data_IF_195727553338
#
_entry.id   IF_195727553338
#
_cell.length_a   1.000
_cell.length_b   1.000
_cell.length_c   1.000
_cell.angle_alpha   90.00
_cell.angle_beta   90.00
_cell.angle_gamma   90.00
#
_symmetry.space_group_name_H-M   'P 1'
#
loop_
_entity.id
_entity.type
_entity.pdbx_description
1 polymer ?
#
# COMPACT_ATOMS: atom_id res chain seq x y z
N UNK A 1 -6.35 33.03 -39.20
CA UNK A 1 -6.32 33.10 -38.25
C UNK A 1 -6.35 31.75 -37.60
N UNK A 2 -5.02 31.24 -37.29
CA UNK A 2 -5.54 29.77 -36.73
C UNK A 2 -3.89 29.27 -37.01
N UNK A 3 -2.68 29.73 -35.69
CA UNK A 3 -1.77 29.69 -35.69
C UNK A 3 -1.34 29.66 -34.14
N UNK A 4 -1.83 30.04 -33.19
CA UNK A 4 -1.74 30.45 -32.04
C UNK A 4 -2.25 29.28 -31.04
N UNK A 5 -2.95 28.29 -31.54
CA UNK A 5 -3.75 27.16 -30.69
C UNK A 5 -2.21 26.16 -30.15
N UNK A 6 -1.44 25.75 -30.96
CA UNK A 6 -0.60 24.86 -30.73
C UNK A 6 0.44 24.52 -29.89
N UNK A 7 0.75 26.31 -29.09
CA UNK A 7 1.87 26.55 -28.43
C UNK A 7 1.09 26.71 -26.55
N UNK A 8 0.19 27.15 -26.80
CA UNK A 8 -0.69 26.79 -25.20
C UNK A 8 -1.26 25.66 -24.60
N UNK A 9 -0.67 24.87 -25.56
CA UNK A 9 -1.83 23.29 -25.28
C UNK A 9 -0.29 22.72 -24.53
N UNK A 10 0.90 23.04 -25.61
CA UNK A 10 1.98 22.40 -24.68
C UNK A 10 2.81 22.89 -23.63
N UNK A 11 2.58 23.58 -22.96
CA UNK A 11 3.40 24.69 -21.86
C UNK A 11 2.24 24.06 -20.68
N UNK A 12 0.89 23.70 -20.67
CA UNK A 12 0.14 22.94 -20.03
C UNK A 12 0.48 21.90 -19.92
N UNK A 13 0.83 20.70 -21.07
CA UNK A 13 1.04 19.78 -20.31
C UNK A 13 2.44 19.29 -19.68
N UNK A 14 3.65 20.01 -20.26
CA UNK A 14 4.76 20.22 -19.06
C UNK A 14 4.78 20.63 -17.82
N UNK A 15 3.74 22.01 -17.64
CA UNK A 15 3.53 21.55 -16.05
C UNK A 15 2.56 20.84 -15.33
N UNK A 16 1.75 19.67 -16.14
CA UNK A 16 1.51 18.60 -15.12
C UNK A 16 1.86 17.62 -15.33
N UNK A 17 3.77 17.54 -15.55
CA UNK A 17 4.46 16.60 -15.69
C UNK A 17 5.61 16.70 -14.41
N UNK A 18 5.62 18.52 -13.41
CA UNK A 18 6.54 19.00 -12.69
C UNK A 18 6.52 18.26 -11.55
N UNK A 19 4.86 18.58 -10.94
CA UNK A 19 4.51 17.73 -10.01
C UNK A 19 4.47 16.51 -9.39
N UNK A 20 4.88 15.60 -10.54
CA UNK A 20 4.77 14.00 -10.05
C UNK A 20 6.12 14.06 -9.71
N UNK A 21 7.12 14.60 -9.56
CA UNK A 21 8.45 14.65 -9.02
C UNK A 21 8.81 13.95 -7.14
N UNK A 22 7.24 13.87 -6.59
CA UNK A 22 7.35 13.71 -5.37
C UNK A 22 5.95 12.60 -4.56
N UNK A 23 5.66 12.06 -5.98
CA UNK A 23 5.03 10.80 -5.55
C UNK A 23 5.60 9.47 -5.78
N UNK A 24 6.21 8.73 -5.15
CA UNK A 24 6.62 7.35 -4.23
C UNK A 24 6.21 6.90 -5.76
N UNK A 25 7.46 6.39 -6.69
CA UNK A 25 6.66 5.17 -7.74
C UNK A 25 7.13 4.02 -7.57
N UNK A 26 7.28 3.57 -6.67
CA UNK A 26 6.67 2.25 -5.13
C UNK A 26 5.04 2.09 -5.40
N UNK A 27 4.48 3.11 -5.25
CA UNK A 27 2.89 3.28 -4.84
C UNK A 27 2.09 2.78 -6.30
N UNK A 28 2.43 4.11 -7.37
CA UNK A 28 1.99 3.79 -8.56
C UNK A 28 2.33 2.54 -9.06
N UNK A 29 3.04 1.84 -9.05
CA UNK A 29 3.24 0.86 -9.68
C UNK A 29 2.41 -0.59 -9.21
N UNK A 30 1.73 -0.72 -8.19
CA UNK A 30 0.54 -1.55 -8.07
C UNK A 30 -0.89 -1.07 -8.11
N UNK A 31 -1.17 0.36 -8.58
CA UNK A 31 -2.45 1.38 -8.78
C UNK A 31 -2.71 0.99 -10.37
N UNK A 32 -1.81 0.40 -11.64
CA UNK A 32 -2.59 0.60 -12.60
C UNK A 32 -2.18 -1.03 -13.03
N UNK A 33 -1.64 -1.82 -12.51
CA UNK A 33 -1.55 -3.85 -12.90
C UNK A 33 -2.66 -4.36 -12.92
N UNK A 34 -3.65 -4.53 -13.77
CA UNK A 34 -4.79 -5.55 -13.55
C UNK A 34 -4.07 -6.74 -14.65
N UNK A 35 -4.31 -7.81 -14.57
CA UNK A 35 -3.63 -9.01 -15.60
C UNK A 35 -4.65 -9.81 -15.52
N UNK A 36 -4.87 -10.06 -16.08
CA UNK A 36 -6.51 -11.28 -16.91
C UNK A 36 -5.80 -12.20 -17.57
N UNK A 37 -6.26 -13.45 -17.14
CA UNK A 37 -6.36 -14.30 -17.94
C UNK A 37 -6.61 -15.74 -17.48
N UNK A 38 -7.02 -16.39 -19.14
CA UNK A 38 -7.76 -17.01 -19.41
C UNK A 38 -6.93 -18.72 -18.98
N UNK A 39 -7.53 -19.81 -18.34
CA UNK A 39 -7.25 -20.78 -17.90
C UNK A 39 -7.67 -21.88 -18.13
N UNK A 40 -7.31 -22.66 -18.84
CA UNK A 40 -7.91 -23.77 -19.32
C UNK A 40 -6.85 -25.04 -19.03
N UNK A 41 -7.59 -26.00 -18.03
CA UNK A 41 -6.90 -27.18 -17.62
C UNK A 41 -6.44 -28.17 -18.34
N UNK A 42 -5.29 -28.72 -18.29
CA UNK A 42 -3.78 -28.94 -19.04
C UNK A 42 -4.09 -28.69 -20.50
N UNK A 43 -3.98 -27.68 -20.71
CA UNK A 43 -3.60 -26.98 -22.07
C UNK A 43 -2.50 -25.44 -21.83
N UNK A 44 -3.22 -24.98 -20.67
CA UNK A 44 -2.33 -23.20 -20.33
C UNK A 44 -1.85 -23.97 -18.90
N UNK A 45 -1.11 -22.48 -18.89
CA UNK A 45 -0.16 -22.98 -17.66
C UNK A 45 -1.28 -22.33 -16.15
N UNK A 46 -1.51 -22.91 -15.42
CA UNK A 46 -2.29 -22.91 -14.19
C UNK A 46 -2.00 -21.72 -13.23
N UNK A 47 -2.11 -21.17 -12.44
CA UNK A 47 -2.30 -20.11 -11.35
C UNK A 47 -0.74 -20.26 -10.78
N UNK A 48 -0.63 -21.80 -10.38
CA UNK A 48 0.42 -22.35 -9.52
C UNK A 48 1.57 -22.02 -10.48
N UNK A 49 1.67 -22.04 -12.00
CA UNK A 49 2.61 -21.69 -12.79
C UNK A 49 3.07 -20.49 -12.95
N UNK A 50 2.27 -19.81 -12.73
CA UNK A 50 2.26 -18.39 -12.34
C UNK A 50 2.66 -17.71 -11.40
N UNK A 51 2.71 -18.07 -10.23
CA UNK A 51 2.98 -17.94 -8.67
C UNK A 51 4.20 -16.96 -8.68
N UNK A 52 5.26 -17.24 -9.21
CA UNK A 52 6.83 -16.29 -9.28
C UNK A 52 6.69 -14.65 -10.17
N UNK A 53 5.22 -15.11 -10.60
CA UNK A 53 5.16 -13.30 -11.02
C UNK A 53 4.36 -12.53 -10.10
N UNK A 54 4.01 -12.66 -8.90
CA UNK A 54 3.31 -12.50 -8.28
C UNK A 54 4.55 -11.41 -7.44
N UNK A 55 4.14 -10.31 -6.67
CA UNK A 55 5.14 -9.30 -6.40
C UNK A 55 4.93 -10.04 -4.60
N UNK A 56 5.97 -10.33 -3.85
CA UNK A 56 6.31 -11.38 -3.00
C UNK A 56 5.87 -10.06 -1.80
N UNK A 57 5.20 -10.48 -0.14
CA UNK A 57 4.31 -9.71 0.33
C UNK A 57 5.29 -9.23 0.97
N UNK A 58 5.32 -7.53 1.23
CA UNK A 58 6.17 -6.80 2.10
C UNK A 58 5.79 -7.16 3.74
N UNK A 59 6.80 -7.90 4.10
CA UNK A 59 6.84 -8.22 5.53
C UNK A 59 8.57 -8.02 6.31
N UNK A 60 8.64 -7.19 6.90
CA UNK A 60 9.60 -6.54 7.04
C UNK A 60 10.20 -7.90 8.30
N UNK A 61 11.41 -8.68 7.88
CA UNK A 61 11.90 -9.65 9.26
C UNK A 61 12.03 -9.43 10.05
N UNK A 62 11.80 -10.04 11.56
CA UNK A 62 11.85 -9.52 12.88
C UNK A 62 12.98 -8.97 13.32
N UNK A 63 13.79 -9.65 13.03
CA UNK A 63 15.55 -8.91 13.48
C UNK A 63 15.82 -7.81 12.76
N UNK A 64 15.11 -6.99 11.73
CA UNK A 64 15.22 -5.88 11.57
C UNK A 64 14.46 -4.76 12.07
N UNK A 65 12.88 -5.90 12.71
CA UNK A 65 12.16 -4.63 13.27
C UNK A 65 12.79 -4.41 14.89
N UNK A 66 13.27 -5.58 15.42
CA UNK A 66 14.13 -5.20 16.52
C UNK A 66 14.88 -4.28 16.53
N UNK A 67 16.19 -4.67 15.93
CA UNK A 67 17.45 -3.93 15.99
C UNK A 67 17.44 -2.60 15.19
N UNK A 68 16.26 -1.91 14.21
CA UNK A 68 16.84 -0.89 13.17
C UNK A 68 15.40 -0.30 12.75
N UNK A 69 14.89 0.48 13.63
CA UNK A 69 13.61 1.36 13.56
C UNK A 69 14.45 2.58 12.64
N UNK A 70 14.08 2.71 11.56
CA UNK A 70 14.13 3.79 10.49
C UNK A 70 13.51 4.31 9.61
N UNK A 71 12.04 3.94 9.53
CA UNK A 71 10.98 4.07 8.81
C UNK A 71 9.87 3.90 9.82
N UNK A 72 8.64 5.21 9.90
CA UNK A 72 7.85 5.02 10.38
C UNK A 72 6.89 3.83 10.14
N UNK A 73 6.84 2.93 9.30
CA UNK A 73 6.29 2.06 8.87
C UNK A 73 6.75 0.72 9.90
N UNK A 74 8.38 0.79 9.80
CA UNK A 74 8.87 -0.14 10.77
C UNK A 74 8.23 0.18 11.96
N UNK A 75 7.90 1.31 12.52
CA UNK A 75 7.68 1.48 14.12
C UNK A 75 6.71 0.83 14.47
N UNK A 76 5.43 1.51 13.16
CA UNK A 76 4.10 0.72 13.61
C UNK A 76 4.21 -0.90 13.52
N UNK A 77 4.81 -1.50 12.43
CA UNK A 77 4.69 -2.66 12.72
C UNK A 77 5.17 -3.75 14.34
N UNK A 78 6.75 -2.73 14.54
CA UNK A 78 7.19 -2.87 15.77
C UNK A 78 6.66 -3.07 16.95
N UNK A 79 5.30 -1.94 17.12
CA UNK A 79 4.41 -2.10 18.09
C UNK A 79 2.98 -2.92 17.79
N UNK A 80 2.79 -3.50 16.67
CA UNK A 80 1.47 -3.98 15.91
C UNK A 80 2.21 -5.52 17.19
N UNK A 81 3.19 -5.89 16.35
CA UNK A 81 3.97 -7.58 16.37
C UNK A 81 4.54 -7.85 17.71
N UNK A 82 5.14 -6.98 18.40
CA UNK A 82 6.08 -7.36 19.79
C UNK A 82 5.63 -6.31 21.07
N UNK A 83 5.12 -5.23 21.06
CA UNK A 83 4.92 -4.62 21.97
C UNK A 83 3.11 -4.65 22.36
N UNK A 84 2.33 -5.22 21.28
CA UNK A 84 1.15 -5.60 22.05
C UNK A 84 1.25 -7.09 22.69
N UNK A 85 1.77 -7.63 21.81
CA UNK A 85 2.15 -9.55 22.83
C UNK A 85 2.48 -9.08 23.86
N UNK A 86 3.72 -8.14 24.52
CA UNK A 86 4.32 -7.88 25.69
C UNK A 86 3.27 -7.04 26.57
N UNK A 87 2.61 -6.45 26.18
CA UNK A 87 1.91 -5.28 27.34
C UNK A 87 0.23 -5.79 27.20
N UNK A 88 -0.14 -6.23 26.26
CA UNK A 88 -1.97 -6.85 26.21
C UNK A 88 -2.63 -5.81 26.81
N UNK A 89 -2.97 -4.51 25.86
CA UNK A 89 -3.92 -3.68 26.92
C UNK A 89 -4.95 -3.17 26.87
N UNK A 90 -5.50 -4.36 25.77
CA UNK A 90 -7.03 -4.89 25.62
C UNK A 90 -7.28 -6.23 26.29
N UNK A 91 -6.71 -7.25 26.78
CA UNK A 91 -6.52 -8.64 27.17
C UNK A 91 -5.80 -9.35 26.09
N UNK A 92 -6.12 -10.59 26.06
CA UNK A 92 -5.75 -11.21 24.98
C UNK A 92 -6.01 -11.84 23.19
N UNK A 93 -6.98 -10.49 22.96
CA UNK A 93 -7.62 -10.18 22.21
C UNK A 93 -6.33 -9.98 20.96
N UNK A 94 -6.66 -10.61 19.90
CA UNK A 94 -6.23 -9.87 18.61
C UNK A 94 -6.53 -8.58 17.87
N UNK A 95 -5.52 -7.87 17.52
CA UNK A 95 -5.56 -6.72 16.96
C UNK A 95 -6.66 -6.53 15.55
N UNK A 96 -7.84 -5.86 16.09
CA UNK A 96 -8.87 -5.18 15.46
C UNK A 96 -8.39 -4.04 14.23
N UNK A 97 -8.14 -3.46 13.33
CA UNK A 97 -7.46 -2.33 12.27
C UNK A 97 -9.08 -1.62 12.67
N UNK A 98 -10.54 -2.42 12.65
CA UNK A 98 -11.38 -1.57 12.63
C UNK A 98 -11.90 -0.64 13.72
N UNK A 99 -10.87 -1.19 15.19
CA UNK A 99 -11.21 -0.46 16.19
C UNK A 99 -10.56 0.71 16.06
N UNK A 100 -10.57 2.45 16.54
CA UNK A 100 -10.40 3.38 16.76
C UNK A 100 -9.40 3.39 17.72
N UNK A 101 -9.71 2.55 18.91
CA UNK A 101 -9.20 2.70 19.86
C UNK A 101 -7.50 1.90 20.17
N UNK A 102 -7.55 1.00 19.21
CA UNK A 102 -6.04 0.13 19.01
C UNK A 102 -5.08 1.17 18.14
N UNK A 103 -6.04 1.44 17.35
CA UNK A 103 -5.00 2.41 16.29
C UNK A 103 -4.75 3.42 16.91
N UNK A 104 -5.65 4.32 18.27
CA UNK A 104 -4.73 5.24 18.60
C UNK A 104 -3.93 4.79 19.44
N UNK A 105 -3.90 3.62 20.35
CA UNK A 105 -2.63 3.20 21.06
C UNK A 105 -1.66 2.66 20.65
N UNK A 106 -1.28 2.35 18.94
CA UNK A 106 -0.37 2.18 18.24
C UNK A 106 0.07 3.29 18.17
N UNK A 107 -0.03 4.47 17.50
CA UNK A 107 0.01 5.80 16.92
C UNK A 107 0.87 6.12 18.18
N UNK A 108 0.30 6.27 19.59
CA UNK A 108 0.82 6.74 20.82
C UNK A 108 2.03 6.16 21.28
N UNK A 109 2.24 4.76 20.86
CA UNK A 109 3.73 4.32 21.10
C UNK A 109 4.62 4.18 20.08
N UNK A 110 3.70 4.48 19.12
CA UNK A 110 4.88 4.21 18.02
C UNK A 110 5.69 6.39 17.73
N UNK A 111 4.84 6.66 18.18
CA UNK A 111 5.22 8.28 18.43
C UNK A 111 6.49 8.22 19.63
N UNK A 112 6.18 7.37 20.58
CA UNK A 112 7.45 7.54 21.89
C UNK A 112 8.95 6.65 20.90
N UNK A 113 9.07 6.57 19.92
CA UNK A 113 10.18 6.07 19.19
C UNK A 113 11.02 7.70 18.47
N UNK A 114 10.68 8.68 18.73
CA UNK A 114 10.86 10.22 18.02
C UNK A 114 11.06 9.98 16.38
N UNK A 115 10.32 9.27 15.82
CA UNK A 115 10.29 8.75 14.08
C UNK A 115 9.51 9.75 13.49
N UNK A 116 9.73 10.67 12.37
CA UNK A 116 8.75 11.60 11.86
C UNK A 116 7.92 10.87 10.98
N UNK A 117 6.60 11.49 10.97
CA UNK A 117 6.17 10.46 9.64
C UNK A 117 4.97 9.82 10.53
N UNK A 118 4.55 9.71 11.83
CA UNK A 118 4.04 8.69 12.19
C UNK A 118 2.31 9.13 12.53
N UNK A 119 1.36 9.74 11.18
CA UNK A 119 0.59 9.59 11.22
C UNK A 119 -0.47 8.04 11.32
N UNK A 120 -1.94 8.80 11.73
CA UNK A 120 -3.28 7.56 11.88
C UNK A 120 -3.11 7.02 10.38
N UNK A 121 -3.35 7.86 9.46
CA UNK A 121 -3.41 7.30 7.69
C UNK A 121 -2.46 6.46 7.77
N UNK A 122 -1.06 6.18 8.04
CA UNK A 122 -0.10 5.41 7.90
C UNK A 122 -0.25 4.37 8.44
N UNK A 123 -0.62 4.57 10.09
CA UNK A 123 -0.96 3.68 11.18
C UNK A 123 -2.40 2.52 10.26
N UNK A 124 -3.38 2.99 9.85
CA UNK A 124 -4.38 2.77 9.17
C UNK A 124 -3.62 1.43 7.71
N UNK A 125 -2.96 1.98 7.60
CA UNK A 125 -2.65 1.52 6.07
C UNK A 125 -1.77 0.01 6.46
N UNK A 126 -0.18 0.59 7.40
CA UNK A 126 -0.22 -0.68 8.13
C UNK A 126 -0.49 -1.91 9.20
N UNK A 127 -1.18 -1.37 9.48
CA UNK A 127 -2.43 -2.07 10.71
C UNK A 127 -3.50 -3.03 9.35
N UNK A 128 -3.95 -2.51 8.57
CA UNK A 128 -4.75 -3.08 7.97
C UNK A 128 -4.55 -4.02 6.24
N UNK A 129 -3.16 -3.77 5.66
CA UNK A 129 -2.46 -4.09 4.69
C UNK A 129 -3.35 -3.38 4.06
N UNK A 130 -3.86 -2.04 3.73
CA UNK A 130 -4.56 -1.60 2.60
C UNK A 130 -3.94 -1.57 1.75
N UNK A 131 -4.30 -2.24 0.20
CA UNK A 131 -4.04 -1.65 -1.24
C UNK A 131 -4.94 -1.12 -1.56
N UNK A 132 -4.80 0.11 -1.90
CA UNK A 132 -5.38 1.53 -2.98
C UNK A 132 -6.41 0.59 -3.90
N UNK A 133 -7.67 0.65 -3.89
CA UNK A 133 -8.09 0.13 -5.14
C UNK A 133 -8.80 1.40 -5.09
N UNK A 134 -8.89 1.80 -6.66
CA UNK A 134 -9.52 2.80 -7.70
C UNK A 134 -10.74 1.95 -8.21
N UNK A 135 -12.20 1.96 -7.74
CA UNK A 135 -13.09 1.80 -8.18
C UNK A 135 -13.55 1.68 -9.93
N UNK A 136 -12.50 2.39 -10.62
CA UNK A 136 -13.20 2.91 -12.29
C UNK A 136 -12.11 1.34 -13.00
N UNK A 137 -11.45 0.35 -11.97
CA UNK A 137 -10.93 -0.70 -12.59
C UNK A 137 -11.50 -2.17 -12.38
N UNK A 138 -13.34 -1.78 -11.40
CA UNK A 138 -13.98 -3.65 -11.67
C UNK A 138 -14.34 -3.20 -12.84
N UNK A 139 -15.06 -2.07 -13.69
CA UNK A 139 -16.05 -2.08 -14.22
C UNK A 139 -15.99 -2.33 -15.31
N UNK A 140 -14.18 -2.60 -15.97
CA UNK A 140 -14.20 -2.98 -17.19
C UNK A 140 -13.93 -4.84 -17.52
N UNK A 141 -13.91 -5.26 -16.55
CA UNK A 141 -13.82 -6.71 -16.68
C UNK A 141 -14.90 -7.44 -16.87
N UNK A 142 -15.86 -7.08 -16.94
CA UNK A 142 -17.32 -7.43 -16.37
C UNK A 142 -18.00 -7.35 -18.28
N UNK A 143 -17.29 -6.54 -19.00
CA UNK A 143 -18.01 -6.20 -19.67
C UNK A 143 -17.39 -7.16 -21.28
N UNK A 144 -16.37 -7.91 -21.31
CA UNK A 144 -16.17 -9.01 -22.39
C UNK A 144 -16.45 -10.27 -21.76
N UNK A 145 -17.16 -10.53 -20.62
CA UNK A 145 -17.55 -11.95 -20.26
C UNK A 145 -19.16 -12.68 -20.46
N UNK A 146 -19.86 -11.23 -21.33
CA UNK A 146 -21.15 -11.82 -21.48
C UNK A 146 -21.16 -11.49 -23.21
#
# INVERSE_FOLDING_TARGET
MSSFGCWFWWVLVLKFLKDWHYLDLSILKQLIWINARVVFPFFSPCIECALDFYPPQINFPLCTIAHTLRLPEQCIKYVKVILWDEKKPFGDESIDGNCPEYLIWIMKRAKEFNIIGVDFRLTQGVVKRIIPAVLQQLQLLLVHVF
#
